data_IF_953790021493
#
_entry.id   IF_953790021493
#
_cell.length_a   1.000
_cell.length_b   1.000
_cell.length_c   1.000
_cell.angle_alpha   90.00
_cell.angle_beta   90.00
_cell.angle_gamma   90.00
#
_symmetry.space_group_name_H-M   'P 1'
#
loop_
_entity.id
_entity.type
_entity.pdbx_description
1 polymer ?
#
# COMPACT_ATOMS: atom_id res chain seq x y z
N UNK A 1 25.82 -1.72 -4.61
CA UNK A 1 26.70 -1.07 -4.21
C UNK A 1 26.60 -0.10 -2.94
N UNK A 2 26.48 1.20 -3.33
CA UNK A 2 26.12 2.18 -2.55
C UNK A 2 25.57 1.70 -1.16
N UNK A 3 24.32 0.79 -1.19
CA UNK A 3 23.96 0.97 -0.03
C UNK A 3 24.79 -0.08 1.14
N UNK A 4 25.78 -0.67 0.67
CA UNK A 4 26.74 -1.31 1.41
C UNK A 4 27.73 -0.40 2.09
N UNK A 5 28.22 0.69 1.14
CA UNK A 5 29.30 1.73 1.61
C UNK A 5 28.51 2.65 2.43
N UNK A 6 27.51 2.84 2.16
CA UNK A 6 26.86 3.17 3.40
C UNK A 6 26.56 2.55 5.06
N UNK A 7 26.52 1.71 4.65
CA UNK A 7 26.35 0.48 5.95
C UNK A 7 27.80 0.19 6.43
N UNK A 8 28.94 0.56 5.54
CA UNK A 8 30.27 0.45 6.10
C UNK A 8 30.95 1.37 6.61
N UNK A 9 30.19 2.80 6.04
CA UNK A 9 30.29 3.99 7.12
C UNK A 9 29.79 4.19 7.99
N UNK A 10 30.45 3.79 9.12
CA UNK A 10 29.81 3.77 10.37
C UNK A 10 28.17 3.69 10.38
N UNK A 11 27.70 2.64 9.85
CA UNK A 11 26.47 2.64 10.15
C UNK A 11 25.37 3.37 9.40
N UNK A 12 25.82 4.19 8.87
CA UNK A 12 24.96 5.58 8.17
C UNK A 12 23.61 5.44 7.63
N UNK A 13 22.89 5.11 8.32
CA UNK A 13 21.41 4.54 8.12
C UNK A 13 21.03 6.52 7.35
N UNK A 14 21.07 7.02 7.66
CA UNK A 14 20.20 8.49 6.73
C UNK A 14 20.79 8.39 5.40
N UNK A 15 22.15 8.28 4.89
CA UNK A 15 22.67 7.74 3.27
C UNK A 15 22.17 6.72 3.02
N UNK A 16 22.04 5.26 3.73
CA UNK A 16 21.26 4.10 3.37
C UNK A 16 20.01 4.66 3.06
N UNK A 17 19.37 4.99 3.98
CA UNK A 17 17.41 5.32 3.40
C UNK A 17 17.32 6.10 2.40
N UNK A 18 18.54 7.05 1.65
CA UNK A 18 18.33 7.91 0.73
C UNK A 18 18.58 7.21 -0.56
N UNK A 19 19.44 6.08 -0.89
CA UNK A 19 20.15 5.25 -1.78
C UNK A 19 19.23 4.04 -1.89
N UNK A 20 17.96 4.11 -0.88
CA UNK A 20 17.16 2.98 -1.01
C UNK A 20 15.53 3.80 -1.94
N UNK A 21 15.19 5.25 -1.56
CA UNK A 21 14.72 6.09 -2.48
C UNK A 21 14.95 6.31 -3.83
N UNK A 22 16.10 6.44 -3.79
CA UNK A 22 17.20 6.67 -5.01
C UNK A 22 16.85 5.12 -5.91
N UNK A 23 16.27 3.90 -5.30
CA UNK A 23 16.19 2.68 -5.76
C UNK A 23 14.55 3.17 -6.62
N UNK A 24 13.72 3.62 -5.19
CA UNK A 24 12.32 3.92 -5.51
C UNK A 24 11.55 4.54 -7.46
N UNK A 25 12.65 5.65 -7.37
CA UNK A 25 12.79 6.32 -8.68
C UNK A 25 12.76 5.23 -9.86
N UNK A 26 13.82 4.14 -9.75
CA UNK A 26 14.13 3.62 -10.57
C UNK A 26 12.74 2.28 -11.11
N UNK A 27 12.31 1.72 -9.92
CA UNK A 27 10.69 1.16 -9.78
C UNK A 27 10.03 1.77 -10.66
N UNK A 28 9.56 3.10 -10.20
CA UNK A 28 8.77 3.79 -10.83
C UNK A 28 9.03 4.00 -12.67
N UNK A 29 10.53 4.07 -12.99
CA UNK A 29 10.92 4.08 -14.29
C UNK A 29 10.41 2.65 -14.95
N UNK A 30 10.60 1.67 -14.35
CA UNK A 30 10.45 0.10 -15.19
C UNK A 30 9.44 0.20 -14.97
N UNK A 31 8.29 0.53 -13.79
CA UNK A 31 6.79 0.35 -13.72
C UNK A 31 6.09 1.43 -15.35
N UNK A 32 6.75 2.26 -15.67
CA UNK A 32 6.27 3.23 -17.10
C UNK A 32 6.97 2.54 -18.38
N UNK A 33 7.35 1.60 -18.36
CA UNK A 33 8.07 0.80 -19.10
C UNK A 33 9.63 1.77 -19.92
N UNK A 34 10.07 2.74 -19.24
CA UNK A 34 11.24 3.76 -19.93
C UNK A 34 12.10 2.89 -19.31
N UNK A 35 12.30 2.22 -18.41
CA UNK A 35 13.37 1.27 -17.97
C UNK A 35 13.46 -0.11 -18.60
N UNK A 36 14.19 -0.70 -18.71
CA UNK A 36 14.24 -2.36 -18.68
C UNK A 36 15.77 -2.91 -17.79
N UNK A 37 15.07 -4.37 -17.16
CA UNK A 37 15.92 -4.60 -16.11
C UNK A 37 16.01 -6.21 -16.96
N UNK A 38 17.06 -7.11 -16.96
CA UNK A 38 17.02 -8.61 -17.20
C UNK A 38 15.96 -9.35 -16.01
N UNK A 39 15.72 -10.42 -16.20
CA UNK A 39 15.11 -10.96 -15.15
C UNK A 39 15.78 -11.12 -14.19
N UNK A 40 16.87 -11.79 -13.88
CA UNK A 40 17.97 -11.97 -13.12
C UNK A 40 18.58 -10.74 -12.67
N UNK A 41 18.79 -9.38 -13.09
CA UNK A 41 19.15 -8.35 -12.39
C UNK A 41 17.95 -7.52 -11.76
N UNK A 42 17.00 -8.00 -12.21
CA UNK A 42 15.57 -7.46 -11.25
C UNK A 42 15.59 -8.56 -10.01
N UNK A 43 15.30 -9.87 -10.11
CA UNK A 43 15.21 -10.61 -8.93
C UNK A 43 16.83 -10.37 -7.73
N UNK A 44 17.89 -9.55 -8.58
CA UNK A 44 19.17 -9.39 -7.67
C UNK A 44 18.61 -8.02 -6.69
N UNK A 45 18.17 -7.21 -7.62
CA UNK A 45 17.41 -5.57 -6.97
C UNK A 45 16.34 -6.03 -6.06
N UNK A 46 15.49 -6.83 -6.22
CA UNK A 46 14.25 -6.82 -4.94
C UNK A 46 14.91 -7.45 -3.62
N UNK A 47 15.76 -8.68 -4.01
CA UNK A 47 16.45 -9.59 -3.07
C UNK A 47 17.20 -8.81 -2.22
N UNK A 48 18.17 -7.58 -2.48
CA UNK A 48 18.65 -6.40 -2.45
C UNK A 48 18.55 -5.56 -1.53
N UNK A 49 17.29 -5.10 -1.94
CA UNK A 49 16.48 -4.14 -1.30
C UNK A 49 15.88 -5.09 -0.35
N UNK A 50 15.01 -5.86 -0.36
CA UNK A 50 14.59 -6.38 0.83
C UNK A 50 15.55 -6.63 2.12
N UNK A 51 16.47 -7.07 1.82
CA UNK A 51 17.29 -7.52 2.75
C UNK A 51 17.75 -5.84 3.61
N UNK A 52 17.78 -4.88 2.69
CA UNK A 52 18.28 -3.78 3.32
C UNK A 52 16.90 -3.13 3.89
N UNK A 53 15.52 -3.50 3.95
CA UNK A 53 14.59 -2.91 4.31
C UNK A 53 14.37 -4.07 5.84
N UNK A 54 14.23 -5.23 5.67
CA UNK A 54 13.90 -6.12 6.74
C UNK A 54 14.88 -6.75 7.31
N UNK A 55 15.57 -7.01 7.00
CA UNK A 55 16.88 -7.46 7.79
C UNK A 55 18.14 -6.85 8.16
N UNK A 56 18.17 -5.60 7.68
CA UNK A 56 19.21 -4.46 7.96
C UNK A 56 18.62 -3.73 9.05
N UNK A 57 17.71 -3.38 8.41
CA UNK A 57 16.99 -1.67 9.04
C UNK A 57 16.23 -2.53 10.04
N UNK A 58 15.27 -3.85 9.77
CA UNK A 58 14.37 -4.04 10.71
C UNK A 58 12.70 -3.30 10.31
N UNK A 59 12.99 -2.78 9.67
CA UNK A 59 11.63 -2.27 9.32
C UNK A 59 10.43 -3.77 9.04
N UNK A 60 9.25 -3.51 8.78
CA UNK A 60 8.07 -4.64 9.49
C UNK A 60 6.98 -3.77 8.28
N UNK A 61 6.55 -4.50 7.39
CA UNK A 61 5.47 -4.28 6.68
C UNK A 61 4.22 -4.31 7.64
N UNK A 62 3.36 -3.28 7.96
CA UNK A 62 2.89 -2.71 8.95
C UNK A 62 1.40 -3.65 8.42
N UNK A 63 0.98 -3.63 7.01
CA UNK A 63 -0.17 -4.47 6.24
C UNK A 63 -0.17 -5.76 6.40
N UNK A 64 1.15 -6.52 7.17
CA UNK A 64 1.55 -7.96 7.58
C UNK A 64 0.75 -8.31 8.57
N UNK A 65 0.54 -7.65 9.75
CA UNK A 65 0.03 -7.76 10.77
C UNK A 65 -1.86 -7.64 10.93
N UNK A 66 -2.10 -7.78 9.81
CA UNK A 66 -3.87 -7.39 9.36
C UNK A 66 -4.34 -8.97 9.18
N UNK A 67 -3.97 -9.50 9.74
CA UNK A 67 -5.17 -10.71 9.91
C UNK A 67 -6.17 -11.03 10.31
N UNK A 68 -6.88 -9.66 10.96
CA UNK A 68 -7.93 -9.49 11.31
C UNK A 68 -9.01 -9.01 10.23
N UNK A 69 -7.70 -8.17 9.52
CA UNK A 69 -9.07 -7.49 8.48
C UNK A 69 -9.20 -8.07 6.79
N UNK A 70 -9.24 -9.46 7.01
CA UNK A 70 -10.17 -9.51 5.68
C UNK A 70 -11.18 -10.02 6.08
N UNK A 71 -11.95 -10.57 7.02
CA UNK A 71 -13.39 -11.03 7.53
C UNK A 71 -13.45 -9.11 7.43
N UNK A 72 -13.16 -8.02 8.05
CA UNK A 72 -13.56 -6.35 8.20
C UNK A 72 -13.62 -5.89 6.91
N UNK A 73 -12.81 -6.44 5.81
CA UNK A 73 -12.98 -5.95 4.58
C UNK A 73 -14.18 -5.98 3.82
N UNK A 74 -14.25 -7.59 4.06
CA UNK A 74 -15.39 -8.37 3.45
C UNK A 74 -16.88 -7.73 4.11
N UNK A 75 -16.72 -7.39 5.30
CA UNK A 75 -18.42 -6.93 5.77
C UNK A 75 -18.24 -5.34 4.94
N UNK A 76 -17.38 -4.63 5.42
CA UNK A 76 -17.06 -3.73 4.47
C UNK A 76 -17.14 -3.32 3.46
N UNK A 77 -16.72 -4.43 2.41
CA UNK A 77 -17.69 -4.68 1.16
C UNK A 77 -18.46 -5.17 0.71
N UNK A 78 -19.25 -5.56 1.35
CA UNK A 78 -20.75 -5.88 1.78
C UNK A 78 -21.43 -4.26 1.90
N UNK A 79 -20.92 -3.24 3.12
CA UNK A 79 -21.90 -2.42 3.64
C UNK A 79 -21.91 -1.55 1.92
N UNK A 80 -20.62 -1.49 1.60
CA UNK A 80 -20.55 -0.56 0.32
C UNK A 80 -20.83 -1.16 -1.64
N UNK A 81 -21.36 -2.25 -1.29
CA UNK A 81 -22.36 -2.97 -2.47
C UNK A 81 -23.83 -2.56 -1.81
N UNK A 82 -24.23 -2.78 -0.40
CA UNK A 82 -25.43 -2.27 0.07
C UNK A 82 -26.27 -0.98 -0.62
N UNK A 83 -24.67 -0.08 0.02
CA UNK A 83 -24.93 1.23 -0.40
C UNK A 83 -25.34 1.56 -1.82
N UNK A 84 -24.53 0.95 -2.70
CA UNK A 84 -24.42 1.07 -4.37
C UNK A 84 -25.91 0.59 -4.48
N UNK A 85 -26.30 -0.38 -3.92
CA UNK A 85 -27.71 -1.06 -4.00
C UNK A 85 -29.07 -0.17 -3.89
N UNK A 86 -29.09 0.90 -2.89
CA UNK A 86 -29.74 1.75 -2.03
C UNK A 86 -29.95 2.88 -3.20
N UNK A 87 -28.88 3.43 -3.54
CA UNK A 87 -28.38 4.23 -4.35
C UNK A 87 -28.85 4.19 -6.25
N UNK A 88 -28.85 2.57 -6.45
CA UNK A 88 -29.07 2.37 -7.74
C UNK A 88 -30.43 2.41 -7.42
N UNK A 89 -31.37 2.16 -6.72
CA UNK A 89 -32.83 2.00 -6.01
C UNK A 89 -33.42 3.27 -5.89
N UNK A 90 -32.46 4.26 -5.74
CA UNK A 90 -32.90 5.56 -5.76
C UNK A 90 -33.25 5.62 -4.11
N UNK A 91 -32.96 4.52 -3.45
CA UNK A 91 -33.06 4.88 -1.29
C UNK A 91 -31.84 5.66 -0.57
N UNK A 92 -31.80 7.17 -1.17
CA UNK A 92 -31.23 7.78 -0.66
C UNK A 92 -31.06 8.00 0.71
N UNK A 93 -32.11 7.67 1.28
CA UNK A 93 -31.66 7.76 3.05
C UNK A 93 -30.95 6.46 3.63
N UNK A 94 -31.10 5.08 2.98
CA UNK A 94 -30.36 3.96 3.40
C UNK A 94 -28.96 4.15 3.06
N UNK A 95 -28.78 4.76 1.94
CA UNK A 95 -27.26 4.77 1.51
C UNK A 95 -26.68 6.06 2.62
N UNK A 96 -27.39 6.59 3.05
CA UNK A 96 -26.84 7.93 3.75
C UNK A 96 -26.36 7.20 5.32
N UNK A 97 -27.60 6.56 5.68
CA UNK A 97 -27.34 5.70 6.65
C UNK A 97 -26.11 4.90 6.64
N UNK A 98 -25.69 3.70 6.04
CA UNK A 98 -24.89 3.04 5.70
C UNK A 98 -23.50 4.07 5.80
N UNK A 99 -23.51 5.03 4.94
CA UNK A 99 -22.10 6.30 4.63
C UNK A 99 -22.11 6.67 6.28
N UNK A 100 -23.02 7.22 7.02
CA UNK A 100 -22.92 7.35 8.67
C UNK A 100 -22.79 6.12 9.56
N UNK A 101 -22.97 5.40 9.28
CA UNK A 101 -22.14 4.58 10.02
C UNK A 101 -20.89 3.59 9.98
N UNK A 102 -20.61 3.91 8.73
CA UNK A 102 -18.90 3.58 8.06
C UNK A 102 -18.28 4.86 8.98
N UNK A 103 -18.70 5.93 8.68
CA UNK A 103 -17.89 7.05 9.42
C UNK A 103 -17.82 7.01 10.76
N UNK A 104 -18.63 6.72 11.53
CA UNK A 104 -18.89 6.55 12.79
C UNK A 104 -18.02 5.52 13.39
N UNK A 105 -17.26 4.74 12.75
CA UNK A 105 -16.69 3.45 12.65
C UNK A 105 -15.38 3.43 12.09
N UNK A 106 -14.85 4.77 12.05
CA UNK A 106 -13.94 5.33 11.35
C UNK A 106 -13.49 4.95 10.03
N UNK A 107 -14.60 4.51 9.22
CA UNK A 107 -14.01 4.13 7.66
C UNK A 107 -14.43 5.00 6.80
N UNK A 108 -13.46 5.73 6.26
CA UNK A 108 -13.95 6.96 5.09
C UNK A 108 -13.98 6.01 4.05
N UNK A 109 -14.93 6.88 3.68
CA UNK A 109 -15.46 5.61 1.63
C UNK A 109 -14.58 6.93 0.74
N UNK A 110 -14.20 6.58 -0.09
CA UNK A 110 -13.55 7.50 -1.44
C UNK A 110 -14.50 6.79 -2.83
N UNK A 111 -15.61 7.58 -3.39
CA UNK A 111 -15.78 7.22 -4.74
C UNK A 111 -14.92 7.59 -5.60
N UNK A 112 -14.69 6.92 -6.58
CA UNK A 112 -13.61 6.50 -7.48
C UNK A 112 -14.08 6.02 -9.15
N UNK A 113 -13.65 6.58 -10.00
CA UNK A 113 -14.40 6.32 -11.65
C UNK A 113 -14.44 4.53 -12.09
N UNK A 114 -13.02 3.44 -10.94
CA UNK A 114 -13.03 2.75 -10.96
C UNK A 114 -14.11 1.51 -9.91
N UNK A 115 -14.93 2.62 -8.90
CA UNK A 115 -15.48 1.56 -7.81
C UNK A 115 -14.97 2.73 -6.52
N UNK A 116 -15.98 2.20 -5.41
CA UNK A 116 -15.90 2.80 -3.71
C UNK A 116 -15.28 1.98 -3.15
N UNK A 117 -13.59 2.93 -3.02
CA UNK A 117 -12.12 2.10 -1.99
C UNK A 117 -12.60 2.81 -0.76
N UNK A 118 -12.07 2.23 0.24
CA UNK A 118 -12.44 2.82 1.92
C UNK A 118 -10.74 2.50 2.17
N UNK A 119 -10.94 3.66 2.76
CA UNK A 119 -9.70 4.02 4.02
C UNK A 119 -10.05 4.12 5.57
N UNK A 120 -8.84 3.26 6.26
CA UNK A 120 -9.32 2.93 7.58
C UNK A 120 -8.68 4.21 8.29
N UNK A 121 -9.27 5.07 9.15
CA UNK A 121 -8.48 6.32 9.97
C UNK A 121 -8.20 5.88 11.27
#
# INVERSE_FOLDING_TARGET
QSCYAAMNDDFNTPILIANLFEGIRYINLLNDNSASLTAEDLKLFIHSTNTFIFDVLGLKDEKGIENNNEKLEGVVNMLIGMRNEARGNKDFAMSDQIRNQLIALGIQLKDGKEGTTFSIQ
#
